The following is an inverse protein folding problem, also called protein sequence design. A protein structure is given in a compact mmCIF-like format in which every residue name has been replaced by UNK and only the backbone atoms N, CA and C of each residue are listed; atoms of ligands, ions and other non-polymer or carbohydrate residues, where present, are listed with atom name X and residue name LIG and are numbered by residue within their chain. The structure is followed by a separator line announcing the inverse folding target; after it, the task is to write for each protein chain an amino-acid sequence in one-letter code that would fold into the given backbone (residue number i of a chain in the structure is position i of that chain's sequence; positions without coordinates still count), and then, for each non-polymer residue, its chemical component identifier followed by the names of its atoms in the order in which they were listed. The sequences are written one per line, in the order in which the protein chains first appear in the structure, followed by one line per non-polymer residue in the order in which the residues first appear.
data_IF_434025196478
#
_entry.id   IF_434025196478
#
_cell.length_a   1.000
_cell.length_b   1.000
_cell.length_c   1.000
_cell.angle_alpha   90.00
_cell.angle_beta   90.00
_cell.angle_gamma   90.00
#
_symmetry.space_group_name_H-M   'P 1'
#
loop_
_entity.id
_entity.type
_entity.pdbx_description
1 polymer ?
#
# COMPACT_ATOMS: atom_id res chain seq x y z
N UNK A 1 -0.92 -14.18 10.40
CA UNK A 1 -1.64 -13.35 11.40
C UNK A 1 -0.66 -13.62 12.34
N UNK A 2 0.00 -12.80 13.07
CA UNK A 2 0.65 -12.69 14.60
C UNK A 2 -0.16 -12.11 15.65
N UNK A 3 0.50 -11.64 16.54
CA UNK A 3 0.17 -11.29 17.87
C UNK A 3 0.91 -10.29 18.07
N UNK A 4 0.36 -8.63 17.87
CA UNK A 4 1.34 -7.74 18.33
C UNK A 4 0.91 -6.87 19.77
N UNK A 5 2.23 -6.43 20.54
CA UNK A 5 1.80 -5.56 21.81
C UNK A 5 2.11 -4.49 21.62
N UNK A 6 1.75 -3.24 21.72
CA UNK A 6 2.06 -1.98 21.71
C UNK A 6 2.95 -1.40 22.87
N UNK A 7 4.24 -2.20 23.25
CA UNK A 7 4.34 -2.27 24.34
C UNK A 7 4.59 -0.57 24.30
N UNK A 8 5.30 0.43 23.54
CA UNK A 8 5.47 1.76 23.70
C UNK A 8 4.11 2.41 24.39
N UNK A 9 3.17 2.34 23.58
CA UNK A 9 1.61 2.91 23.94
C UNK A 9 1.65 2.18 25.26
N UNK A 10 1.58 1.00 25.55
CA UNK A 10 1.65 0.74 27.15
C UNK A 10 1.94 2.19 28.25
N UNK A 11 3.61 2.10 28.18
CA UNK A 11 4.27 3.43 28.66
C UNK A 11 3.56 4.72 28.36
N UNK A 12 3.71 5.40 27.47
CA UNK A 12 2.91 6.28 27.17
C UNK A 12 1.51 6.63 28.37
N UNK A 13 0.82 5.51 27.26
CA UNK A 13 -0.88 5.46 28.89
C UNK A 13 -0.33 5.65 29.87
N UNK A 14 0.44 4.97 30.62
CA UNK A 14 0.45 4.96 31.98
C UNK A 14 0.86 6.26 32.50
N UNK A 15 1.89 6.91 31.76
CA UNK A 15 2.69 8.32 31.97
C UNK A 15 1.84 9.30 32.05
N UNK A 16 0.55 9.38 30.74
CA UNK A 16 -0.65 10.42 30.47
C UNK A 16 -1.66 10.37 31.43
N UNK A 17 -1.56 9.06 32.06
CA UNK A 17 -2.18 9.04 33.55
C UNK A 17 -1.64 9.22 34.78
N UNK A 18 0.04 9.59 35.10
CA UNK A 18 0.54 10.10 36.18
C UNK A 18 0.79 9.36 36.96
N UNK A 19 0.83 7.93 36.64
CA UNK A 19 1.06 7.01 37.40
C UNK A 19 2.49 6.39 37.07
N UNK A 20 3.18 5.54 38.14
CA UNK A 20 4.46 5.02 38.63
C UNK A 20 4.18 3.50 38.00
N UNK A 21 5.00 3.07 37.46
CA UNK A 21 4.92 1.52 37.59
C UNK A 21 4.59 0.51 38.49
N UNK A 22 4.94 1.21 39.86
CA UNK A 22 4.18 0.77 40.81
C UNK A 22 2.71 1.21 41.13
N UNK A 23 2.77 1.87 40.71
CA UNK A 23 0.86 2.58 41.04
C UNK A 23 0.22 1.23 39.91
N UNK A 24 0.77 1.05 39.05
CA UNK A 24 -0.09 0.38 38.27
C UNK A 24 0.07 -0.87 38.39
N UNK A 25 1.30 -1.24 38.95
CA UNK A 25 1.28 -2.80 39.39
C UNK A 25 0.32 -2.99 40.44
N UNK A 26 0.42 -2.35 41.72
CA UNK A 26 -0.91 -2.36 42.89
C UNK A 26 -2.33 -2.17 42.05
N UNK A 27 -2.45 -1.66 41.17
CA UNK A 27 -4.46 -1.00 40.40
C UNK A 27 -4.18 -2.62 39.66
N UNK A 28 -3.42 -3.38 39.50
CA UNK A 28 -3.34 -4.50 38.45
C UNK A 28 -3.56 -5.57 39.04
N UNK A 29 -2.69 -5.64 39.77
CA UNK A 29 -2.32 -6.65 40.64
C UNK A 29 -1.42 -7.51 40.13
N UNK A 30 -0.84 -6.98 38.95
CA UNK A 30 0.36 -7.55 38.18
C UNK A 30 1.62 -6.76 38.42
N UNK A 31 2.81 -8.20 39.18
CA UNK A 31 4.32 -7.26 39.47
C UNK A 31 5.00 -6.08 38.33
N UNK A 32 5.58 -5.17 39.03
CA UNK A 32 6.13 -4.27 38.94
C UNK A 32 7.14 -4.82 37.66
N UNK A 33 7.72 -5.83 37.78
CA UNK A 33 9.09 -6.18 37.16
C UNK A 33 8.32 -7.10 35.95
N UNK A 34 6.92 -6.98 35.65
CA UNK A 34 5.67 -7.56 34.54
C UNK A 34 5.82 -6.45 34.04
N UNK A 35 5.03 -5.06 34.52
CA UNK A 35 4.89 -4.19 33.81
C UNK A 35 6.22 -3.66 33.24
N UNK A 36 6.92 -3.79 33.81
CA UNK A 36 8.79 -2.88 33.15
C UNK A 36 8.88 -3.92 32.10
N UNK A 37 8.57 -4.98 31.94
CA UNK A 37 8.88 -5.68 30.63
C UNK A 37 8.17 -5.77 29.57
N UNK A 38 6.84 -5.71 29.87
CA UNK A 38 5.62 -5.32 28.96
C UNK A 38 5.77 -3.62 28.20
N UNK A 39 6.47 -2.75 29.09
CA UNK A 39 7.12 -1.69 28.45
C UNK A 39 8.15 -1.86 27.70
N UNK A 40 8.72 -2.52 27.88
CA UNK A 40 10.29 -2.58 27.15
C UNK A 40 10.33 -3.62 25.90
N UNK A 41 9.27 -4.76 25.85
CA UNK A 41 9.29 -5.57 24.91
C UNK A 41 10.40 -6.78 25.31
N UNK A 42 10.71 -6.89 26.43
CA UNK A 42 11.62 -7.94 27.21
C UNK A 42 10.77 -8.84 27.50
N UNK A 43 9.84 -9.06 27.73
CA UNK A 43 8.88 -10.34 28.05
C UNK A 43 8.37 -10.96 26.65
N UNK A 44 7.93 -12.64 27.42
CA UNK A 44 7.02 -13.18 26.40
C UNK A 44 5.34 -12.83 26.30
N UNK A 45 4.92 -12.95 25.76
CA UNK A 45 3.77 -11.83 25.91
C UNK A 45 2.44 -12.85 26.63
N UNK A 46 1.81 -12.26 27.60
CA UNK A 46 0.72 -12.89 28.23
C UNK A 46 -0.33 -12.24 28.57
N UNK A 47 -1.57 -12.66 27.87
CA UNK A 47 -2.32 -11.56 27.40
C UNK A 47 -3.27 -11.72 28.75
N UNK A 48 -3.73 -12.48 29.78
CA UNK A 48 -4.34 -12.22 31.34
C UNK A 48 -3.68 -10.96 32.10
N UNK A 49 -1.90 -10.75 31.61
CA UNK A 49 -1.38 -9.55 31.98
C UNK A 49 -1.74 -8.21 31.26
N UNK A 50 -2.27 -8.59 29.97
CA UNK A 50 -2.47 -7.74 28.97
C UNK A 50 -3.42 -6.81 29.47
N UNK A 51 -4.53 -8.25 29.18
CA UNK A 51 -5.96 -7.69 30.19
C UNK A 51 -6.09 -6.87 31.50
N UNK A 52 -5.16 -7.54 32.52
CA UNK A 52 -5.33 -6.64 33.83
C UNK A 52 -4.56 -5.49 33.55
N UNK A 53 -3.98 -4.79 32.72
CA UNK A 53 -2.84 -3.58 32.65
C UNK A 53 -4.02 -2.70 31.59
N UNK A 54 -4.46 -3.24 30.47
CA UNK A 54 -5.52 -2.63 30.07
C UNK A 54 -6.77 -2.00 30.72
N UNK A 55 -7.11 -3.14 31.84
CA UNK A 55 -8.31 -2.65 32.54
C UNK A 55 -7.61 -1.39 34.00
N UNK A 56 -6.41 -1.54 34.09
CA UNK A 56 -5.84 -0.41 35.21
C UNK A 56 -5.30 0.54 34.73
N UNK A 57 -5.06 0.89 33.16
CA UNK A 57 -5.24 2.12 32.04
C UNK A 57 -6.13 2.28 31.73
N UNK A 58 -7.61 1.63 32.05
CA UNK A 58 -9.04 2.35 31.68
C UNK A 58 -8.95 2.27 30.09
N UNK A 59 -8.62 1.28 29.40
CA UNK A 59 -8.54 1.55 27.68
C UNK A 59 -8.42 -0.37 27.57
N UNK A 60 -9.28 0.16 26.64
CA UNK A 60 -9.70 -1.09 25.49
C UNK A 60 -8.46 -2.19 25.45
N UNK A 61 -8.48 -3.70 25.40
CA UNK A 61 -7.44 -4.55 25.51
C UNK A 61 -6.63 -4.29 23.67
N UNK A 62 -7.79 -3.48 22.79
CA UNK A 62 -7.40 -3.55 21.28
C UNK A 62 -6.80 -2.67 21.31
N UNK A 63 -6.56 -1.28 22.48
CA UNK A 63 -5.42 -0.36 22.06
C UNK A 63 -3.87 -0.85 22.33
N UNK A 64 -3.70 -1.61 23.06
CA UNK A 64 -2.63 -2.08 23.23
C UNK A 64 -2.01 -3.72 23.07
N UNK A 65 -2.74 -4.37 22.20
CA UNK A 65 -2.77 -5.43 22.03
C UNK A 65 -3.42 -6.00 20.70
N UNK A 66 -3.18 -6.52 19.70
CA UNK A 66 -3.74 -6.83 18.70
C UNK A 66 -3.57 -8.69 18.38
N UNK A 67 -4.77 -9.09 18.41
CA UNK A 67 -4.60 -10.34 18.09
C UNK A 67 -4.57 -11.01 16.31
N UNK A 68 -5.09 -10.30 15.53
CA UNK A 68 -4.94 -11.06 14.43
C UNK A 68 -4.07 -9.86 13.64
N UNK A 69 -2.87 -9.90 14.03
CA UNK A 69 -2.09 -8.51 13.35
C UNK A 69 -0.99 -9.29 11.90
N UNK A 70 -1.35 -8.19 11.16
CA UNK A 70 -0.77 -8.44 9.88
C UNK A 70 0.44 -7.50 9.98
N UNK A 71 1.76 -8.16 9.20
CA UNK A 71 2.57 -7.47 8.89
C UNK A 71 2.58 -6.43 7.40
N UNK A 72 1.87 -5.03 7.74
CA UNK A 72 1.29 -4.35 6.47
C UNK A 72 2.58 -3.97 5.37
N UNK A 73 2.55 -4.58 4.11
CA UNK A 73 3.27 -4.11 3.18
C UNK A 73 2.67 -2.96 2.29
N UNK A 74 3.50 -1.70 2.17
CA UNK A 74 3.20 -0.98 1.14
C UNK A 74 3.83 -0.93 0.25
N UNK A 75 3.10 -0.97 -1.17
CA UNK A 75 3.17 -1.25 -2.33
C UNK A 75 2.62 -0.40 -3.33
N UNK A 76 3.78 0.64 -3.72
CA UNK A 76 3.38 1.51 -4.88
C UNK A 76 3.56 0.86 -5.93
N UNK A 77 2.80 1.29 -7.14
CA UNK A 77 2.71 0.96 -8.61
C UNK A 77 2.34 2.46 -9.48
N UNK A 78 3.93 2.52 -9.75
CA UNK A 78 4.63 3.78 -10.53
C UNK A 78 5.28 3.99 -11.88
N UNK A 79 4.48 5.02 -12.79
CA UNK A 79 5.44 4.91 -14.09
C UNK A 79 4.92 6.40 -14.18
N UNK A 80 5.65 7.13 -14.73
CA UNK A 80 5.30 8.46 -15.51
C UNK A 80 5.14 8.76 -16.66
N UNK A 81 5.03 7.18 -17.71
CA UNK A 81 4.06 6.71 -18.47
C UNK A 81 2.63 6.34 -18.54
N UNK A 82 2.08 7.71 -19.15
CA UNK A 82 0.34 7.34 -19.29
C UNK A 82 -0.15 6.12 -20.29
N UNK A 83 -0.87 5.45 -19.68
CA UNK A 83 -1.41 3.44 -20.07
C UNK A 83 -0.20 2.92 -20.25
N UNK A 84 0.47 3.14 -19.46
CA UNK A 84 1.57 1.83 -19.12
C UNK A 84 0.94 0.51 -17.93
N UNK A 85 -0.19 0.82 -17.59
CA UNK A 85 -1.24 -0.26 -17.18
C UNK A 85 -1.30 -0.26 -15.11
N UNK A 86 -0.81 0.76 -14.87
CA UNK A 86 -0.58 0.87 -13.65
C UNK A 86 -2.40 0.70 -12.66
N UNK A 87 -3.12 1.31 -12.99
CA UNK A 87 -4.36 1.19 -12.52
C UNK A 87 -4.81 -0.25 -12.54
N UNK A 88 -4.57 -0.62 -13.83
CA UNK A 88 -5.09 -2.44 -14.72
C UNK A 88 -4.36 -3.09 -13.27
N UNK A 89 -3.10 -3.25 -13.41
CA UNK A 89 -2.24 -3.70 -12.32
C UNK A 89 -2.30 -3.73 -10.86
N UNK A 90 -2.93 -2.42 -10.39
CA UNK A 90 -3.68 -2.46 -9.05
C UNK A 90 -4.62 -2.88 -8.80
N UNK A 91 -5.82 -2.67 -9.64
CA UNK A 91 -6.97 -3.59 -9.66
C UNK A 91 -7.13 -5.08 -9.80
N UNK A 92 -6.51 -5.27 -10.51
CA UNK A 92 -6.42 -7.15 -10.72
C UNK A 92 -4.88 -7.60 -9.88
N UNK A 93 -4.16 -7.21 -9.26
CA UNK A 93 -3.05 -7.51 -8.21
C UNK A 93 -4.02 -7.47 -7.13
N UNK A 94 -4.75 -6.09 -6.48
CA UNK A 94 -5.40 -6.10 -5.40
C UNK A 94 -6.73 -7.72 -5.04
N UNK A 95 -7.24 -7.36 -6.27
CA UNK A 95 -8.46 -8.55 -6.44
C UNK A 95 -7.73 -9.97 -6.35
N UNK A 96 -6.21 -10.54 -7.26
CA UNK A 96 -6.00 -11.60 -7.08
C UNK A 96 -5.60 -11.81 -5.85
N UNK A 97 -5.21 -11.00 -5.32
CA UNK A 97 -4.19 -11.25 -3.64
C UNK A 97 -5.59 -11.18 -2.84
N UNK A 98 -7.05 -10.40 -2.80
CA UNK A 98 -8.21 -10.72 -2.21
C UNK A 98 -8.59 -12.25 -2.09
N UNK A 99 -8.69 -12.74 -3.12
CA UNK A 99 -8.93 -13.99 -4.20
C UNK A 99 -8.19 -14.68 -3.35
N UNK A 100 -6.68 -14.37 -2.92
CA UNK A 100 -5.67 -15.55 -2.01
C UNK A 100 -5.99 -15.62 -0.74
N UNK A 101 -7.38 -14.77 -0.16
CA UNK A 101 -7.06 -14.73 1.18
C UNK A 101 -7.01 -13.62 1.64
N UNK A 102 -6.00 -12.48 1.34
CA UNK A 102 -5.28 -11.60 1.87
C UNK A 102 -6.24 -10.31 2.22
N UNK A 103 -6.04 -9.79 3.36
CA UNK A 103 -6.76 -8.45 3.63
C UNK A 103 -5.81 -7.15 2.61
N UNK A 104 -6.79 -6.51 2.09
CA UNK A 104 -6.00 -5.52 0.85
C UNK A 104 -6.52 -4.21 0.60
N UNK A 105 -5.70 -2.98 1.11
CA UNK A 105 -6.18 -2.01 0.95
C UNK A 105 -6.03 -1.09 -0.37
N UNK A 106 -6.79 -0.58 -1.21
CA UNK A 106 -6.67 0.28 -2.58
C UNK A 106 -6.41 1.41 -2.50
N UNK A 107 -5.48 2.17 -2.54
CA UNK A 107 -5.87 3.82 -2.54
C UNK A 107 -5.50 4.15 -3.98
N UNK A 108 -6.37 5.19 -4.60
CA UNK A 108 -6.38 5.42 -5.63
C UNK A 108 -6.02 6.79 -5.73
N UNK A 109 -4.86 7.50 -6.26
CA UNK A 109 -4.61 8.58 -5.79
C UNK A 109 -4.05 9.66 -7.85
N UNK A 110 -4.77 9.19 -8.71
CA UNK A 110 -5.09 9.49 -9.73
C UNK A 110 -6.60 10.44 -9.95
N UNK A 111 -6.26 11.63 -10.31
CA UNK A 111 -7.66 12.56 -10.64
C UNK A 111 -8.07 11.69 -11.53
N UNK A 112 -8.21 10.75 -11.97
CA UNK A 112 -9.03 10.38 -12.99
C UNK A 112 -10.05 9.47 -12.30
N UNK A 113 -9.86 9.37 -11.50
CA UNK A 113 -9.87 7.89 -10.45
C UNK A 113 -10.76 6.78 -11.04
N UNK A 114 -9.70 6.33 -12.20
CA UNK A 114 -9.79 4.95 -13.06
C UNK A 114 -9.67 3.50 -12.05
N UNK A 115 -9.39 3.63 -10.98
CA UNK A 115 -9.31 2.62 -9.77
C UNK A 115 -10.75 2.95 -8.96
N UNK A 116 -10.74 3.86 -8.76
CA UNK A 116 -12.27 4.32 -8.17
C UNK A 116 -13.39 3.72 -8.75
N UNK A 117 -13.62 4.20 -10.15
CA UNK A 117 -14.44 3.70 -10.85
C UNK A 117 -14.58 1.87 -11.16
N UNK A 118 -13.14 1.35 -11.49
CA UNK A 118 -13.16 -0.13 -11.87
C UNK A 118 -14.00 -0.71 -10.31
N UNK A 119 -14.19 -0.05 -9.10
CA UNK A 119 -14.61 -0.74 -8.10
C UNK A 119 -16.15 -0.67 -7.89
N UNK A 120 -16.73 0.30 -8.72
CA UNK A 120 -18.00 0.81 -8.25
C UNK A 120 -18.03 2.16 -7.97
N UNK A 121 -17.24 3.34 -7.18
CA UNK A 121 -17.08 4.43 -6.78
C UNK A 121 -17.39 5.05 -7.34
N UNK A 122 -18.14 5.96 -7.47
CA UNK A 122 -18.18 7.31 -7.88
C UNK A 122 -17.60 8.59 -6.76
N UNK A 123 -17.64 9.88 -7.19
CA UNK A 123 -17.05 11.14 -6.36
C UNK A 123 -17.67 11.48 -5.11
N UNK A 124 -17.32 11.27 -4.08
CA UNK A 124 -17.54 11.48 -2.64
C UNK A 124 -16.72 12.07 -1.99
N UNK A 125 -17.22 12.96 -1.11
CA UNK A 125 -15.95 13.94 0.36
C UNK A 125 -14.91 12.90 0.92
N UNK A 126 -15.50 11.74 0.97
CA UNK A 126 -15.00 10.74 1.51
C UNK A 126 -13.74 10.12 1.16
N UNK A 127 -12.95 10.65 0.40
CA UNK A 127 -11.55 11.14 -1.09
C UNK A 127 -10.06 11.10 -0.17
N UNK A 128 -9.31 10.70 -1.12
CA UNK A 128 -7.96 10.78 -0.76
C UNK A 128 -7.51 12.71 -0.81
N UNK A 129 -7.98 13.46 -1.73
CA UNK A 129 -7.80 14.75 -1.41
C UNK A 129 -7.87 15.26 -0.42
N UNK A 130 -9.28 15.48 0.38
CA UNK A 130 -9.91 15.70 1.56
C UNK A 130 -9.16 14.99 2.67
N UNK A 131 -8.76 13.53 3.05
CA UNK A 131 -7.52 13.63 3.86
C UNK A 131 -6.13 14.29 3.85
N UNK A 132 -5.69 14.51 2.80
CA UNK A 132 -3.99 15.25 2.53
C UNK A 132 -4.42 16.93 3.09
N UNK A 133 -5.66 17.04 2.03
CA UNK A 133 -5.67 18.64 2.70
C UNK A 133 -6.01 19.43 3.81
N UNK A 134 -6.69 18.00 4.52
CA UNK A 134 -6.64 18.33 6.04
C UNK A 134 -5.88 17.76 7.17
N UNK A 135 -4.86 16.96 6.41
CA UNK A 135 -3.79 16.31 7.34
C UNK A 135 -4.72 15.52 8.46
N UNK A 136 -5.61 14.77 7.52
CA UNK A 136 -6.06 13.60 8.57
C UNK A 136 -6.07 12.44 8.48
N UNK A 137 -5.99 11.39 9.50
CA UNK A 137 -5.92 9.95 9.52
C UNK A 137 -6.64 9.08 7.84
N UNK A 138 -6.02 8.75 7.02
CA UNK A 138 -6.84 7.80 6.15
C UNK A 138 -7.28 6.75 5.93
N UNK A 139 -7.63 5.77 7.88
CA UNK A 139 -8.42 5.24 8.47
C UNK A 139 -9.51 5.90 8.77
N UNK A 140 -9.97 6.99 8.14
CA UNK A 140 -11.56 7.92 8.22
C UNK A 140 -11.83 8.24 6.91
N UNK A 141 -11.12 7.76 5.66
CA UNK A 141 -11.65 7.82 4.52
C UNK A 141 -11.69 5.98 3.67
N UNK A 142 -11.36 4.97 4.84
CA UNK A 142 -11.36 3.53 3.97
C UNK A 142 -12.97 2.97 3.45
N UNK A 143 -13.34 3.01 2.65
CA UNK A 143 -14.70 2.18 2.10
C UNK A 143 -14.37 0.89 1.86
N UNK A 144 -15.27 -0.17 2.21
CA UNK A 144 -16.04 -1.46 1.79
C UNK A 144 -15.94 -1.32 0.29
N UNK A 145 -15.34 -2.46 -0.76
CA UNK A 145 -15.88 -2.44 -1.19
C UNK A 145 -17.18 -4.06 -1.48
N UNK A 146 -17.77 -4.15 -2.45
CA UNK A 146 -18.51 -5.44 -2.37
C UNK A 146 -17.40 -7.11 -2.54
N UNK A 147 -16.58 -6.66 -2.73
CA UNK A 147 -15.80 -7.88 -2.66
C UNK A 147 -14.87 -8.30 -0.55
N UNK A 148 -14.53 -9.51 -0.80
CA UNK A 148 -14.18 -9.59 0.67
C UNK A 148 -12.73 -9.17 1.07
N UNK A 149 -12.26 -8.81 1.68
CA UNK A 149 -11.02 -8.78 1.94
C UNK A 149 -10.21 -7.44 1.11
N UNK A 150 -11.56 -7.11 0.66
CA UNK A 150 -11.03 -5.94 0.10
C UNK A 150 -11.52 -4.46 -0.17
N UNK A 151 -10.66 -3.43 0.43
CA UNK A 151 -11.00 -1.92 0.61
C UNK A 151 -10.32 -0.80 -0.39
N UNK A 152 -11.11 0.23 -0.51
CA UNK A 152 -10.29 1.20 -1.28
C UNK A 152 -10.82 2.64 -0.41
N UNK A 153 -9.19 3.09 -0.41
CA UNK A 153 -9.96 5.05 -0.06
C UNK A 153 -9.53 5.56 -1.93
N UNK A 154 -10.52 6.05 -2.29
CA UNK A 154 -11.11 6.58 -3.66
C UNK A 154 -10.48 7.79 -4.08
N UNK A 155 -10.48 8.45 -4.83
CA UNK A 155 -9.68 9.49 -5.40
C UNK A 155 -11.07 10.57 -5.80
N UNK A 156 -10.19 12.07 -5.96
CA UNK A 156 -11.27 13.07 -6.46
C UNK A 156 -10.06 14.05 -7.94
N UNK A 157 -11.38 14.36 -8.42
CA UNK A 157 -10.45 15.01 -9.89
C UNK A 157 -9.60 16.69 -8.77
N UNK A 158 -9.97 16.78 -7.57
CA UNK A 158 -9.21 17.80 -6.98
C UNK A 158 -7.96 17.45 -6.92
N UNK A 159 -7.87 16.17 -7.01
CA UNK A 159 -6.40 16.01 -6.95
C UNK A 159 -5.60 16.48 -8.10
N UNK A 160 -6.10 17.10 -8.90
CA UNK A 160 -5.38 17.98 -9.70
C UNK A 160 -4.66 19.48 -9.41
N UNK A 161 -5.21 19.76 -8.09
CA UNK A 161 -4.34 20.89 -7.33
C UNK A 161 -3.90 20.54 -5.99
N UNK A 162 -3.57 18.98 -5.63
CA UNK A 162 -2.79 18.74 -4.32
C UNK A 162 -1.57 19.46 -4.31
N UNK A 163 -0.23 19.01 -5.18
CA UNK A 163 0.42 19.45 -5.73
C UNK A 163 0.60 21.10 -4.76
N UNK A 164 0.13 21.40 -4.76
CA UNK A 164 0.34 23.13 -4.31
C UNK A 164 -0.44 23.45 -3.06
N UNK A 165 -1.27 22.43 -2.47
CA UNK A 165 -1.61 22.47 -1.41
C UNK A 165 -0.17 21.04 -0.26
N UNK A 166 0.65 20.69 -0.98
CA UNK A 166 1.32 19.77 -0.58
C UNK A 166 2.77 20.65 0.00
N UNK A 167 2.81 21.37 -1.25
CA UNK A 167 3.69 22.38 -1.00
C UNK A 167 4.23 23.64 0.00
N UNK A 168 2.71 24.04 0.43
CA UNK A 168 2.74 24.77 1.95
C UNK A 168 2.91 24.38 2.99
N UNK A 169 2.54 22.93 2.63
CA UNK A 169 2.92 21.99 3.93
C UNK A 169 4.10 21.81 4.75
N UNK A 170 4.10 21.82 6.58
CA UNK A 170 5.27 21.27 6.87
C UNK A 170 5.41 20.75 6.67
N UNK A 171 6.96 19.49 6.50
CA UNK A 171 7.63 18.29 6.04
C UNK A 171 7.22 17.57 5.23
N UNK A 172 6.51 18.21 4.28
CA UNK A 172 5.97 18.07 2.92
C UNK A 172 5.56 16.67 2.47
N UNK A 173 7.40 16.29 2.32
CA UNK A 173 7.87 15.21 1.92
C UNK A 173 6.72 14.00 2.41
N UNK A 174 6.86 14.45 3.98
CA UNK A 174 6.17 12.87 4.63
C UNK A 174 4.87 13.22 5.00
N UNK A 175 3.95 14.10 4.19
CA UNK A 175 2.61 13.84 5.12
C UNK A 175 2.09 12.42 4.72
N UNK A 176 2.01 12.66 3.20
CA UNK A 176 1.45 10.91 3.32
C UNK A 176 1.08 9.79 3.90
N UNK A 177 2.72 9.51 4.49
CA UNK A 177 3.54 8.80 5.29
C UNK A 177 2.79 8.80 6.71
N UNK A 178 2.91 10.31 7.51
CA UNK A 178 1.90 10.55 8.84
C UNK A 178 0.45 10.06 8.65
N UNK A 179 -0.29 10.39 7.39
CA UNK A 179 -1.79 10.12 7.09
C UNK A 179 -1.90 8.82 6.86
N UNK A 180 -0.81 7.98 6.62
CA UNK A 180 -0.94 6.28 6.28
C UNK A 180 -0.55 5.47 7.76
N UNK A 181 0.28 6.28 8.47
CA UNK A 181 0.93 5.52 9.94
C UNK A 181 0.05 4.89 10.00
N UNK A 182 -1.29 5.55 11.21
CA UNK A 182 -2.30 4.49 11.83
C UNK A 182 -2.58 2.93 11.20
N UNK A 183 -2.97 3.36 9.82
CA UNK A 183 -3.67 2.47 8.82
C UNK A 183 -2.57 1.22 8.66
N UNK A 184 -1.45 1.65 8.78
CA UNK A 184 -0.21 0.68 8.62
C UNK A 184 0.44 -0.46 9.93
N UNK A 185 -0.13 0.57 11.31
CA UNK A 185 0.38 0.07 12.55
C UNK A 185 -0.82 -0.68 12.87
N UNK A 186 -2.20 -0.11 12.58
CA UNK A 186 -3.13 -0.98 12.78
C UNK A 186 -3.21 -2.85 12.89
N UNK A 187 -2.09 -3.23 11.23
CA UNK A 187 -2.23 -4.19 10.95
C UNK A 187 -3.42 -5.40 10.64
N UNK A 188 -4.38 -4.65 10.10
CA UNK A 188 -5.73 -4.53 9.38
C UNK A 188 -5.61 -5.38 8.28
N UNK A 189 -4.64 -4.71 7.29
CA UNK A 189 -4.13 -5.38 5.96
C UNK A 189 -2.56 -6.33 5.92
N UNK A 190 -2.58 -7.20 4.82
CA UNK A 190 -1.41 -7.64 4.57
C UNK A 190 -0.68 -6.73 3.57
N UNK A 191 -1.84 -6.47 3.11
CA UNK A 191 -0.99 -4.93 1.71
C UNK A 191 -1.96 -4.14 1.67
N UNK A 192 -1.24 -2.58 1.51
CA UNK A 192 -1.61 -1.56 0.44
C UNK A 192 -1.19 -1.61 -0.75
N UNK A 193 -1.86 -1.03 -1.57
CA UNK A 193 -1.00 -0.76 -2.88
C UNK A 193 -1.54 0.38 -3.61
N UNK A 194 -0.49 1.09 -4.06
CA UNK A 194 -1.23 2.44 -4.26
C UNK A 194 -0.95 2.75 -5.83
N UNK A 195 -2.33 3.15 -6.40
CA UNK A 195 -2.24 3.35 -7.85
C UNK A 195 -1.93 4.88 -7.91
N UNK A 196 -0.93 5.10 -9.05
CA UNK A 196 -0.17 6.75 -8.86
C UNK A 196 -0.76 7.24 -10.14
N UNK A 197 -0.84 8.59 -10.41
CA UNK A 197 -1.03 9.75 -11.51
C UNK A 197 0.34 9.14 -12.20
N UNK A 198 0.42 9.69 -13.47
CA UNK A 198 1.46 9.72 -14.11
C UNK A 198 2.76 10.81 -13.88
N UNK A 199 2.61 11.85 -12.62
CA UNK A 199 3.53 12.65 -12.34
C UNK A 199 4.61 12.10 -11.89
N UNK A 200 5.61 13.10 -11.94
CA UNK A 200 7.13 12.53 -10.81
C UNK A 200 7.40 14.19 -9.99
N UNK A 201 6.00 14.28 -8.90
CA UNK A 201 5.74 15.49 -8.19
C UNK A 201 5.64 14.93 -6.72
N UNK A 202 5.69 16.26 -6.04
CA UNK A 202 5.40 16.01 -4.51
C UNK A 202 4.28 14.88 -4.00
N UNK A 203 3.46 14.42 -4.74
CA UNK A 203 2.42 13.77 -4.40
C UNK A 203 3.19 11.95 -4.32
N UNK A 204 3.98 11.62 -5.61
CA UNK A 204 4.52 10.78 -5.55
C UNK A 204 5.64 10.03 -5.05
N UNK A 205 6.36 11.12 -4.61
CA UNK A 205 7.46 11.32 -3.86
C UNK A 205 7.43 11.05 -2.42
N UNK A 206 5.99 11.77 -2.11
CA UNK A 206 5.44 11.29 -0.81
C UNK A 206 4.83 10.05 -0.39
N UNK A 207 4.04 9.32 -1.37
CA UNK A 207 3.67 8.11 -1.52
C UNK A 207 5.21 7.09 -1.93
N UNK A 208 5.99 7.25 -2.67
CA UNK A 208 7.40 6.49 -2.42
C UNK A 208 8.15 6.28 -0.65
N UNK A 209 7.45 7.61 -0.32
CA UNK A 209 8.80 7.89 1.15
C UNK A 209 7.55 6.99 2.46
N UNK A 210 6.09 6.32 1.95
CA UNK A 210 5.32 5.66 2.73
C UNK A 210 5.30 4.14 2.58
N UNK A 211 6.23 3.81 1.64
CA UNK A 211 6.26 3.26 1.07
C UNK A 211 6.58 1.93 1.69
N UNK A 212 6.84 0.46 1.42
CA UNK A 212 8.27 -0.68 1.51
C UNK A 212 8.55 -0.50 0.34
N UNK A 213 7.87 -1.02 -0.73
CA UNK A 213 7.92 -1.93 -2.11
C UNK A 213 8.01 -0.91 -3.13
N UNK A 214 8.31 -0.80 -4.52
CA UNK A 214 7.44 -0.25 -5.73
C UNK A 214 7.86 -1.10 -6.90
N UNK A 215 6.46 -1.10 -7.64
CA UNK A 215 6.72 -2.17 -8.89
C UNK A 215 6.48 -1.17 -9.88
N UNK A 216 7.27 -1.14 -11.27
CA UNK A 216 7.12 -0.60 -12.34
C UNK A 216 6.28 -1.07 -13.41
N UNK A 217 5.58 -1.37 -13.34
CA UNK A 217 4.73 -1.65 -14.76
C UNK A 217 5.58 -0.95 -16.26
N UNK A 218 6.04 -1.55 -17.34
CA UNK A 218 6.55 -1.06 -18.68
C UNK A 218 5.84 -1.11 -19.60
N UNK A 219 5.38 -0.76 -20.77
CA UNK A 219 4.62 -0.93 -21.97
C UNK A 219 5.36 -1.10 -22.79
N UNK A 220 5.38 -2.74 -23.65
CA UNK A 220 6.53 -2.68 -24.46
C UNK A 220 6.67 -1.93 -25.66
N UNK A 221 7.06 -0.81 -25.39
CA UNK A 221 7.13 -0.02 -26.86
C UNK A 221 8.17 0.74 -26.69
N UNK A 222 8.89 0.90 -27.97
CA UNK A 222 9.99 2.17 -27.85
C UNK A 222 9.46 3.55 -26.88
N UNK A 223 8.75 3.75 -26.85
CA UNK A 223 7.80 4.82 -25.60
C UNK A 223 8.17 4.62 -24.55
N UNK A 224 8.06 3.21 -24.14
CA UNK A 224 8.06 3.08 -23.11
C UNK A 224 8.99 2.61 -21.90
N UNK A 225 10.15 2.33 -23.17
CA UNK A 225 11.46 2.38 -22.43
C UNK A 225 11.93 3.50 -22.15
N UNK A 226 11.95 4.67 -23.67
CA UNK A 226 13.06 5.61 -23.40
C UNK A 226 12.54 6.75 -22.28
N UNK A 227 11.41 6.56 -21.18
CA UNK A 227 10.81 7.25 -20.29
C UNK A 227 11.45 6.85 -18.83
N UNK A 228 11.65 5.24 -19.09
CA UNK A 228 12.58 4.66 -17.84
C UNK A 228 13.67 5.59 -16.94
N UNK A 229 14.45 5.94 -17.42
CA UNK A 229 15.57 6.59 -16.82
C UNK A 229 15.54 7.69 -15.91
N UNK A 230 14.33 8.43 -16.22
CA UNK A 230 13.71 9.33 -15.37
C UNK A 230 12.97 9.32 -14.00
N UNK A 231 12.60 7.77 -14.43
CA UNK A 231 11.44 7.24 -13.21
C UNK A 231 12.77 6.67 -12.31
N UNK A 232 13.64 5.81 -12.89
CA UNK A 232 14.54 5.47 -11.84
C UNK A 232 15.00 6.13 -11.26
N UNK A 233 15.68 7.55 -11.76
CA UNK A 233 16.38 8.89 -11.16
C UNK A 233 15.42 9.16 -9.54
N UNK A 234 14.31 9.19 -10.34
CA UNK A 234 12.84 9.60 -9.39
C UNK A 234 12.66 8.60 -8.10
N UNK A 235 12.92 7.39 -8.42
CA UNK A 235 12.97 5.95 -7.62
C UNK A 235 13.76 6.59 -6.19
N UNK A 236 15.36 6.93 -6.79
CA UNK A 236 16.59 6.92 -6.35
C UNK A 236 16.51 7.84 -5.63
N UNK A 237 15.99 9.05 -5.89
CA UNK A 237 15.61 10.10 -4.94
C UNK A 237 14.91 10.36 -3.39
N UNK A 238 14.08 9.55 -4.14
CA UNK A 238 12.98 9.11 -2.66
C UNK A 238 13.53 7.80 -1.80
N UNK A 239 14.20 7.16 -2.41
CA UNK A 239 15.25 6.13 -1.53
C UNK A 239 16.33 7.09 -0.55
N UNK A 240 16.42 8.34 -1.23
CA UNK A 240 17.69 9.01 -0.18
C UNK A 240 16.75 9.29 1.03
N UNK A 241 15.34 9.42 1.37
CA UNK A 241 14.46 9.84 1.61
C UNK A 241 13.99 8.91 2.60
N UNK A 242 13.70 7.75 2.14
CA UNK A 242 12.97 6.30 3.05
C UNK A 242 14.16 5.29 2.34
N UNK A 243 15.06 5.26 3.22
CA UNK A 243 16.09 3.76 2.77
C UNK A 243 15.21 2.68 3.17
N UNK A 244 14.31 2.40 3.25
CA UNK A 244 13.77 1.42 2.97
C UNK A 244 13.05 0.83 1.88
N UNK A 245 13.06 2.08 1.00
CA UNK A 245 11.72 2.00 -0.20
C UNK A 245 12.81 0.81 -1.15
N UNK A 246 12.51 -0.30 -1.52
CA UNK A 246 13.02 -1.28 -2.43
C UNK A 246 12.07 -1.52 -3.97
N UNK A 247 12.78 -1.88 -5.16
CA UNK A 247 12.39 -2.18 -6.08
C UNK A 247 12.04 -3.24 -6.22
N UNK A 248 10.88 -4.06 -6.03
CA UNK A 248 10.02 -5.14 -5.77
C UNK A 248 10.21 -5.52 -7.34
N UNK A 249 10.09 -5.11 -8.63
CA UNK A 249 10.43 -5.55 -9.69
C UNK A 249 9.60 -4.43 -10.82
N UNK A 250 10.26 -4.58 -12.36
CA UNK A 250 9.48 -4.09 -13.50
C UNK A 250 8.33 -5.57 -14.26
N UNK A 251 7.58 -4.92 -13.91
CA UNK A 251 6.74 -5.89 -14.48
C UNK A 251 6.21 -5.54 -16.37
N UNK A 252 6.20 -5.88 -17.28
CA UNK A 252 6.15 -6.04 -18.84
C UNK A 252 4.60 -6.30 -18.84
N UNK A 253 4.32 -5.23 -19.57
CA UNK A 253 2.92 -5.17 -19.81
C UNK A 253 2.17 -4.68 -21.30
N UNK A 254 1.06 -5.20 -21.70
CA UNK A 254 1.49 -5.26 -23.56
C UNK A 254 2.06 -5.61 -23.88
N UNK A 255 2.11 -7.16 -23.75
CA UNK A 255 3.04 -7.88 -24.51
C UNK A 255 2.56 -8.37 -25.76
N UNK A 256 2.92 -8.33 -27.09
CA UNK A 256 2.59 -8.58 -27.97
C UNK A 256 4.04 -9.48 -28.60
N UNK A 257 3.95 -10.96 -28.31
CA UNK A 257 4.75 -11.96 -28.59
C UNK A 257 4.95 -11.96 -30.44
N UNK A 258 4.31 -11.30 -30.93
CA UNK A 258 4.31 -11.86 -32.84
C UNK A 258 4.77 -10.11 -33.29
N UNK A 259 5.38 -9.78 -32.13
CA UNK A 259 6.16 -8.13 -32.76
C UNK A 259 7.39 -8.10 -32.02
N UNK A 260 8.64 -8.08 -33.19
CA UNK A 260 9.82 -7.84 -33.03
C UNK A 260 10.31 -6.63 -32.03
N UNK A 261 9.70 -5.63 -31.99
CA UNK A 261 9.87 -4.18 -31.01
C UNK A 261 9.77 -4.77 -29.53
N UNK A 262 8.62 -5.93 -29.20
CA UNK A 262 8.90 -6.70 -27.89
C UNK A 262 10.01 -6.89 -27.54
N UNK A 263 10.94 -7.68 -28.21
CA UNK A 263 12.08 -8.46 -28.16
C UNK A 263 13.67 -7.52 -27.96
N UNK A 264 13.51 -6.63 -28.89
CA UNK A 264 14.46 -5.13 -28.12
C UNK A 264 13.98 -4.63 -27.55
N UNK A 265 12.82 -4.25 -26.86
CA UNK A 265 12.57 -3.90 -25.46
C UNK A 265 12.65 -4.43 -24.31
N UNK A 266 12.44 -5.61 -24.62
CA UNK A 266 13.09 -6.77 -23.33
C UNK A 266 14.35 -7.12 -23.43
N UNK A 267 15.29 -6.91 -24.21
CA UNK A 267 16.68 -6.90 -23.95
C UNK A 267 17.23 -5.77 -23.19
N UNK A 268 16.68 -4.54 -23.50
CA UNK A 268 16.97 -3.15 -22.88
C UNK A 268 16.90 -3.31 -21.47
N UNK A 269 15.30 -4.31 -21.30
CA UNK A 269 15.22 -4.11 -19.71
C UNK A 269 15.85 -4.75 -18.91
N UNK A 270 16.10 -6.16 -19.62
CA UNK A 270 16.80 -6.96 -19.12
C UNK A 270 18.18 -6.95 -18.71
N UNK A 271 19.06 -5.93 -19.67
CA UNK A 271 20.27 -5.23 -19.21
C UNK A 271 20.17 -4.13 -18.13
N UNK A 272 19.17 -3.28 -18.02
CA UNK A 272 18.84 -2.45 -16.92
C UNK A 272 18.56 -3.09 -15.15
N UNK A 273 17.81 -3.89 -15.55
CA UNK A 273 17.27 -4.52 -14.65
C UNK A 273 17.11 -5.98 -14.14
N UNK A 274 17.95 -6.79 -15.08
CA UNK A 274 18.25 -7.97 -15.05
C UNK A 274 17.20 -8.78 -13.90
N UNK A 275 17.83 -9.56 -12.86
CA UNK A 275 16.81 -10.35 -11.76
C UNK A 275 15.69 -9.41 -11.45
N UNK A 276 15.56 -7.80 -11.18
CA UNK A 276 14.06 -7.05 -10.74
C UNK A 276 13.63 -7.58 -11.80
N UNK A 277 13.29 -8.37 -13.14
CA UNK A 277 11.83 -8.03 -13.74
C UNK A 277 11.23 -8.89 -13.70
N UNK A 278 10.22 -9.28 -13.41
CA UNK A 278 9.01 -10.49 -13.09
C UNK A 278 8.72 -11.01 -14.15
N UNK A 279 9.04 -12.20 -14.04
CA UNK A 279 9.28 -13.97 -15.22
C UNK A 279 7.16 -13.50 -15.75
N UNK A 280 6.20 -13.30 -14.74
CA UNK A 280 4.62 -12.52 -14.78
C UNK A 280 4.60 -11.58 -16.50
N UNK A 281 3.98 -11.45 -16.84
CA UNK A 281 4.07 -10.44 -17.97
C UNK A 281 2.30 -10.20 -18.48
N UNK A 282 1.97 -9.33 -18.29
CA UNK A 282 0.33 -8.66 -18.78
C UNK A 282 0.68 -8.46 -20.68
N UNK A 283 -0.25 -9.38 -21.47
CA UNK A 283 -0.16 -10.17 -23.01
C UNK A 283 -1.64 -8.71 -23.23
N UNK A 284 -1.07 -8.20 -24.13
CA UNK A 284 -2.23 -7.42 -24.83
C UNK A 284 -3.87 -8.74 -25.19
N UNK A 285 -4.50 -8.20 -24.50
CA UNK A 285 -5.61 -8.99 -24.28
C UNK A 285 -7.12 -7.70 -24.04
N UNK A 286 -7.71 -8.08 -25.39
CA UNK A 286 -9.33 -7.50 -25.56
C UNK A 286 -10.04 -7.46 -24.48
N UNK A 287 -9.95 -8.19 -23.01
CA UNK A 287 -10.83 -9.04 -22.12
C UNK A 287 -10.38 -7.52 -20.96
N UNK A 288 -9.12 -7.09 -20.93
CA UNK A 288 -8.55 -6.09 -20.08
C UNK A 288 -9.51 -4.52 -20.14
N UNK A 289 -9.31 -4.36 -21.99
CA UNK A 289 -10.32 -3.10 -22.11
C UNK A 289 -11.45 -3.47 -21.78
N UNK A 290 -12.35 -4.46 -22.45
CA UNK A 290 -13.66 -4.46 -21.84
C UNK A 290 -13.98 -4.61 -20.48
N UNK A 291 -12.71 -4.94 -19.60
CA UNK A 291 -13.24 -4.82 -17.96
C UNK A 291 -13.16 -3.23 -17.22
N UNK A 292 -12.21 -2.61 -18.33
CA UNK A 292 -11.86 -1.34 -17.70
C UNK A 292 -13.24 -0.18 -18.85
N UNK A 293 -13.61 -0.59 -19.53
CA UNK A 293 -15.01 0.02 -20.33
C UNK A 293 -16.52 -0.40 -19.71
N UNK A 294 -16.58 -1.85 -19.06
CA UNK A 294 -17.53 -2.02 -17.87
C UNK A 294 -17.57 -1.72 -16.53
N UNK A 295 -16.13 -0.78 -16.34
CA UNK A 295 -16.05 -0.06 -15.15
C UNK A 295 -15.66 -1.48 -13.53
N UNK A 296 -15.62 -2.49 -14.17
CA UNK A 296 -14.77 -3.46 -13.32
C UNK A 296 -13.34 -4.01 -13.39
N UNK A 297 -13.03 -5.35 -12.13
CA UNK A 297 -11.67 -5.26 -12.39
C UNK A 297 -11.46 -6.69 -13.49
N UNK A 298 -10.40 -7.10 -14.05
CA UNK A 298 -10.64 -8.05 -15.17
C UNK A 298 -10.60 -9.10 -14.54
N UNK A 299 -10.54 -9.84 -13.01
CA UNK A 299 -10.84 -11.12 -12.31
C UNK A 299 -12.48 -11.31 -12.36
N UNK A 300 -13.14 -10.15 -12.34
CA UNK A 300 -14.59 -10.29 -12.12
C UNK A 300 -15.41 -10.19 -13.76
N UNK A 301 -14.81 -9.34 -14.54
CA UNK A 301 -15.00 -8.88 -15.88
C UNK A 301 -14.85 -10.99 -16.69
N UNK A 302 -13.74 -11.44 -16.80
CA UNK A 302 -13.76 -12.83 -16.99
C UNK A 302 -12.22 -13.51 -16.31
N UNK A 303 -12.61 -14.05 -15.30
CA UNK A 303 -11.35 -15.24 -14.64
C UNK A 303 -10.69 -16.08 -15.32
N UNK A 304 -10.83 -16.17 -16.70
CA UNK A 304 -10.26 -16.99 -17.71
C UNK A 304 -9.50 -17.11 -18.69
N UNK A 305 -9.44 -15.68 -18.71
CA UNK A 305 -8.58 -14.74 -19.69
C UNK A 305 -7.32 -14.54 -19.19
N UNK A 306 -6.63 -14.68 -20.38
CA UNK A 306 -4.84 -14.97 -20.84
C UNK A 306 -4.41 -13.73 -19.49
N UNK A 307 -4.47 -12.43 -19.56
CA UNK A 307 -3.92 -11.52 -19.03
C UNK A 307 -4.39 -11.79 -17.08
N UNK A 308 -5.88 -12.41 -16.66
CA UNK A 308 -5.51 -12.80 -15.50
C UNK A 308 -5.28 -14.03 -15.07
N UNK A 309 -4.60 -14.74 -15.84
CA UNK A 309 -3.62 -16.11 -15.43
C UNK A 309 -2.28 -15.83 -15.10
N UNK A 310 -1.71 -14.35 -15.81
CA UNK A 310 -1.02 -13.71 -15.86
C UNK A 310 -0.68 -12.47 -14.29
N UNK A 311 -1.86 -12.09 -14.15
CA UNK A 311 -2.01 -11.46 -12.47
C UNK A 311 -2.21 -12.46 -11.69
N UNK A 312 -2.34 -13.48 -11.53
CA UNK A 312 -2.48 -14.78 -10.44
C UNK A 312 -0.72 -15.45 -10.68
N UNK A 313 -0.44 -15.25 -11.10
CA UNK A 313 1.13 -16.01 -11.73
C UNK A 313 2.08 -14.85 -11.07
N UNK A 314 2.01 -13.39 -11.91
CA UNK A 314 2.21 -12.11 -10.83
C UNK A 314 2.17 -11.81 -9.05
N UNK A 315 1.06 -12.00 -8.93
CA UNK A 315 0.86 -11.93 -7.63
C UNK A 315 1.54 -12.68 -6.70
N UNK A 316 1.42 -14.34 -7.09
CA UNK A 316 2.50 -15.21 -6.29
C UNK A 316 4.29 -14.63 -6.53
N UNK A 317 4.47 -14.65 -7.79
CA UNK A 317 6.04 -13.98 -7.36
C UNK A 317 6.39 -12.58 -6.84
N UNK A 318 5.44 -11.92 -6.91
CA UNK A 318 5.53 -10.83 -5.91
C UNK A 318 5.08 -11.01 -4.50
N UNK A 319 4.28 -11.67 -4.20
CA UNK A 319 4.35 -12.54 -2.38
C UNK A 319 5.72 -13.38 -1.83
N UNK A 320 6.44 -13.88 -2.93
CA UNK A 320 7.59 -14.42 -2.78
C UNK A 320 9.11 -13.45 -2.32
N UNK A 321 8.80 -12.06 -2.92
CA UNK A 321 9.56 -11.02 -2.71
C UNK A 321 9.27 -9.95 -1.67
N UNK A 322 8.12 -9.37 -1.51
CA UNK A 322 7.66 -8.78 -0.58
C UNK A 322 7.56 -9.87 0.99
N UNK A 323 8.62 -10.05 1.56
CA UNK A 323 8.11 -10.50 2.95
C UNK A 323 7.89 -9.20 4.12
#
# INVERSE_FOLDING_TARGET
MGKKVEFEKIKKLRLERGMTQVELAEATGVNVSVIKSQETGRSDMNYDYLLKIAEGLGVDIGDIYIEDYRETKVITVANNKGGSGKTSVVASLGHTLSDMGKKVLLIDSDMQMNLSYSYGFERDRMNLNEAIVNEEDLGGYIRKTDFDNLDIIISDFEMATIEMHLFTKTLRETVFKRLLRKTVESGVYDFIIIDTNPTLGMLNLNILNASDYVIVPVEMSAFGILGLEVLIKFINQAQEINEKLELAGVLRTKVDKRESITSEADEVLMDVFGEKIFDAYIPIDTNVKKAQWERQPLNVFNKSSRANKQYTRFAKELMAIVK
#
